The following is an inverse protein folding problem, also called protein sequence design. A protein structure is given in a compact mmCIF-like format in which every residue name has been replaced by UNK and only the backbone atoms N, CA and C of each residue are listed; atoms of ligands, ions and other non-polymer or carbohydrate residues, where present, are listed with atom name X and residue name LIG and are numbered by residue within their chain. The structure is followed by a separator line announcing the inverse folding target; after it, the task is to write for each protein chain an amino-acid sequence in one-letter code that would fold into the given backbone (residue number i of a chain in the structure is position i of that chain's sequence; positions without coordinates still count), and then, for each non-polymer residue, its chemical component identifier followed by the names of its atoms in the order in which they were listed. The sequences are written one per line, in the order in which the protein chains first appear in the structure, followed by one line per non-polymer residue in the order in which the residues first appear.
data_IF_319573126431
#
_entry.id   IF_319573126431
#
_cell.length_a   1.000
_cell.length_b   1.000
_cell.length_c   1.000
_cell.angle_alpha   90.00
_cell.angle_beta   90.00
_cell.angle_gamma   90.00
#
_symmetry.space_group_name_H-M   'P 1'
#
loop_
_entity.id
_entity.type
_entity.pdbx_description
1 polymer ?
#
# COMPACT_ATOMS: atom_id res chain seq x y z
N UNK A 1 -39.10 11.58 2.76
CA UNK A 1 -39.22 10.51 2.54
C UNK A 1 -38.38 8.80 3.28
N UNK A 2 -39.67 8.32 4.20
CA UNK A 2 -38.82 7.26 4.31
C UNK A 2 -39.06 6.09 3.80
N UNK A 3 -37.61 5.61 4.14
CA UNK A 3 -37.43 4.21 2.98
C UNK A 3 -37.30 3.21 4.83
N UNK A 4 -37.76 2.05 4.08
CA UNK A 4 -37.40 1.20 5.27
C UNK A 4 -36.68 -0.18 5.12
N UNK A 5 -35.72 -0.80 5.55
CA UNK A 5 -34.73 -1.33 5.07
C UNK A 5 -35.09 -3.02 5.84
N UNK A 6 -35.55 -3.75 4.81
CA UNK A 6 -36.14 -5.37 5.42
C UNK A 6 -35.21 -6.09 4.76
N UNK A 7 -34.97 -7.18 5.66
CA UNK A 7 -33.87 -8.53 6.16
C UNK A 7 -34.53 -9.55 5.27
N UNK A 8 -34.02 -10.13 4.27
CA UNK A 8 -35.02 -11.27 3.98
C UNK A 8 -33.52 -12.75 3.49
N UNK A 9 -33.96 -13.91 3.94
CA UNK A 9 -33.06 -14.52 4.41
C UNK A 9 -34.11 -15.92 3.43
N UNK A 10 -33.02 -16.05 2.68
CA UNK A 10 -33.43 -17.27 1.68
C UNK A 10 -32.51 -18.08 1.68
N UNK A 11 -32.36 -19.43 1.02
CA UNK A 11 -31.31 -20.00 0.62
C UNK A 11 -29.39 -20.01 0.67
N UNK A 12 -29.67 -19.52 2.02
CA UNK A 12 -28.22 -19.58 2.57
C UNK A 12 -27.49 -17.68 2.23
N UNK A 13 -28.49 -17.10 1.54
CA UNK A 13 -28.19 -15.66 1.32
C UNK A 13 -29.07 -14.73 1.84
N UNK A 14 -28.59 -14.14 2.54
CA UNK A 14 -29.00 -12.23 3.09
C UNK A 14 -29.30 -11.60 2.01
N UNK A 15 -30.44 -11.02 1.68
CA UNK A 15 -30.67 -10.14 0.94
C UNK A 15 -31.40 -8.99 1.81
N UNK A 16 -31.01 -7.43 1.36
CA UNK A 16 -31.97 -6.44 1.72
C UNK A 16 -32.12 -5.37 0.91
N UNK A 17 -33.26 -5.09 1.23
CA UNK A 17 -34.20 -4.48 0.65
C UNK A 17 -35.02 -2.85 1.03
N UNK A 18 -34.86 -2.01 0.27
CA UNK A 18 -35.28 -0.57 0.13
C UNK A 18 -37.03 -1.05 0.08
N UNK A 19 -37.68 -0.73 0.90
CA UNK A 19 -39.42 -0.66 0.51
C UNK A 19 -39.81 0.30 1.12
N UNK A 20 -40.59 1.16 -0.57
CA UNK A 20 -40.98 2.54 -0.25
C UNK A 20 -42.34 2.17 0.56
N UNK A 21 -43.20 3.26 0.27
CA UNK A 21 -44.45 3.23 0.89
C UNK A 21 -45.54 2.86 -0.21
N UNK A 22 -45.17 2.78 -1.09
CA UNK A 22 -45.77 2.00 -2.14
C UNK A 22 -45.90 0.53 -1.98
N UNK A 23 -44.82 -0.30 -1.42
CA UNK A 23 -44.70 -1.93 -0.96
C UNK A 23 -43.85 -1.93 -2.37
N UNK A 24 -43.26 -0.96 -2.98
CA UNK A 24 -42.05 -1.39 -4.24
C UNK A 24 -40.72 -1.52 -3.71
N UNK A 25 -39.87 -2.43 -3.66
CA UNK A 25 -39.08 -3.00 -3.25
C UNK A 25 -38.07 -2.70 -4.08
N UNK A 26 -36.79 -1.85 -3.94
CA UNK A 26 -35.64 -1.98 -4.64
C UNK A 26 -34.66 -2.44 -3.87
N UNK A 27 -33.83 -3.94 -4.45
CA UNK A 27 -32.94 -4.79 -4.37
C UNK A 27 -31.52 -4.28 -3.97
N UNK A 28 -30.90 -4.38 -2.49
CA UNK A 28 -29.38 -3.14 -2.31
C UNK A 28 -28.50 -3.66 -2.33
N UNK A 29 -28.63 -4.95 -1.47
CA UNK A 29 -27.63 -6.33 -1.21
C UNK A 29 -27.82 -7.60 -1.27
N UNK A 30 -27.37 -8.67 -2.16
CA UNK A 30 -27.53 -9.84 -1.37
C UNK A 30 -25.82 -10.43 -0.93
N UNK A 31 -25.71 -11.16 0.20
CA UNK A 31 -24.30 -11.85 0.41
C UNK A 31 -24.67 -12.99 0.32
N UNK A 32 -23.67 -14.04 0.40
CA UNK A 32 -24.16 -15.63 -0.12
C UNK A 32 -22.70 -16.32 0.90
N UNK A 33 -23.64 -17.04 2.13
CA UNK A 33 -22.33 -17.87 2.54
C UNK A 33 -21.34 -18.72 1.74
N UNK A 34 -20.27 -19.07 2.47
CA UNK A 34 -19.92 -19.12 3.89
C UNK A 34 -19.09 -18.31 4.45
N UNK A 35 -19.49 -17.83 6.08
CA UNK A 35 -19.00 -17.55 7.15
C UNK A 35 -19.09 -18.82 8.09
N UNK A 36 -18.22 -19.30 8.97
CA UNK A 36 -18.63 -20.68 10.13
C UNK A 36 -19.42 -20.14 11.03
N UNK A 37 -19.14 -19.05 11.79
CA UNK A 37 -19.40 -18.40 13.08
C UNK A 37 -20.29 -17.49 13.98
N UNK A 38 -20.95 -16.86 12.69
CA UNK A 38 -22.27 -15.96 13.38
C UNK A 38 -23.49 -16.77 13.66
N UNK A 39 -23.70 -16.92 15.12
CA UNK A 39 -24.95 -16.99 15.83
C UNK A 39 -25.71 -16.14 15.55
N UNK A 40 -26.43 -16.50 14.98
CA UNK A 40 -27.78 -15.90 14.70
C UNK A 40 -28.29 -15.52 16.66
N UNK A 41 -28.52 -14.13 17.03
CA UNK A 41 -29.34 -13.13 17.81
C UNK A 41 -30.60 -12.99 17.59
N UNK A 42 -31.36 -13.35 17.89
CA UNK A 42 -33.17 -12.67 18.06
C UNK A 42 -33.05 -11.57 18.36
N UNK A 43 -33.25 -10.56 17.70
CA UNK A 43 -33.20 -9.53 18.01
C UNK A 43 -34.33 -8.17 17.84
N UNK A 44 -34.93 -8.42 19.09
CA UNK A 44 -36.08 -7.79 19.42
C UNK A 44 -36.39 -6.17 18.77
N UNK A 45 -37.56 -5.84 18.72
CA UNK A 45 -38.31 -4.56 18.35
C UNK A 45 -37.09 -3.59 17.61
N UNK A 46 -36.88 -3.41 16.47
CA UNK A 46 -37.39 -2.29 15.54
C UNK A 46 -36.69 -1.20 15.65
N UNK A 47 -35.88 -0.42 16.47
CA UNK A 47 -34.96 0.68 16.21
C UNK A 47 -33.80 0.02 14.94
N UNK A 48 -34.15 1.16 14.07
CA UNK A 48 -33.69 0.70 12.35
C UNK A 48 -32.06 1.20 12.11
N UNK A 49 -31.88 2.23 13.21
CA UNK A 49 -30.52 3.55 12.99
C UNK A 49 -29.98 2.93 13.90
N UNK A 50 -29.86 1.86 15.17
CA UNK A 50 -28.68 1.50 15.73
C UNK A 50 -28.00 0.07 15.34
N UNK A 51 -28.50 -0.49 14.20
CA UNK A 51 -28.00 -1.76 13.74
C UNK A 51 -26.75 -1.54 12.99
N UNK A 52 -26.66 -0.60 12.00
CA UNK A 52 -25.44 -0.10 11.16
C UNK A 52 -23.92 0.60 12.44
N UNK A 53 -24.65 1.29 13.42
CA UNK A 53 -23.78 2.02 13.88
C UNK A 53 -23.30 0.42 14.72
N UNK A 54 -23.86 -0.37 15.16
CA UNK A 54 -23.16 -1.14 15.88
C UNK A 54 -22.41 -2.11 15.59
N UNK A 55 -22.83 -2.94 13.53
CA UNK A 55 -22.04 -3.47 12.82
C UNK A 55 -20.94 -2.77 12.83
N UNK A 56 -20.70 -1.52 12.28
CA UNK A 56 -19.76 -0.42 11.69
C UNK A 56 -18.37 -0.93 13.45
N UNK A 57 -19.18 -0.43 14.61
CA UNK A 57 -18.56 -0.62 15.66
C UNK A 57 -17.88 -1.99 16.06
N UNK A 58 -18.37 -3.02 15.86
CA UNK A 58 -18.36 -4.31 15.94
C UNK A 58 -16.99 -4.83 15.03
N UNK A 59 -17.30 -4.66 13.72
CA UNK A 59 -16.06 -4.62 12.71
C UNK A 59 -14.75 -3.89 13.11
N UNK A 60 -14.95 -2.57 13.66
CA UNK A 60 -13.67 -1.19 13.97
C UNK A 60 -13.06 -2.48 15.30
N UNK A 61 -14.02 -2.72 16.19
CA UNK A 61 -13.16 -3.98 17.30
C UNK A 61 -12.44 -5.31 16.53
N UNK A 62 -12.99 -6.05 16.03
CA UNK A 62 -12.23 -6.72 15.46
C UNK A 62 -11.23 -6.34 14.36
N UNK A 63 -11.04 -5.17 14.06
CA UNK A 63 -9.88 -4.83 13.20
C UNK A 63 -8.95 -4.07 13.91
N UNK A 64 -9.60 -3.81 15.19
CA UNK A 64 -8.50 -3.22 16.38
C UNK A 64 -7.91 -4.10 17.10
N UNK A 65 -8.41 -5.49 17.07
CA UNK A 65 -8.39 -6.48 17.85
C UNK A 65 -7.23 -7.23 17.04
N UNK A 66 -7.86 -7.54 15.67
CA UNK A 66 -6.27 -7.94 14.77
C UNK A 66 -5.07 -7.39 14.34
N UNK A 67 -5.51 -5.70 14.82
CA UNK A 67 -4.08 -5.09 14.65
C UNK A 67 -3.31 -4.66 15.85
N UNK A 68 -3.95 -4.98 17.16
CA UNK A 68 -3.42 -5.13 18.48
C UNK A 68 -3.76 -3.45 18.59
N UNK A 69 -4.43 -2.39 18.07
CA UNK A 69 -4.65 -1.15 18.45
C UNK A 69 -5.91 -0.78 19.32
N UNK A 70 -6.16 -0.34 20.41
CA UNK A 70 -7.22 -0.30 21.15
C UNK A 70 -7.96 0.80 20.43
N UNK A 71 -9.48 0.43 19.96
CA UNK A 71 -10.29 0.98 19.56
C UNK A 71 -10.78 2.28 20.46
N UNK A 72 -10.55 2.19 21.51
CA UNK A 72 -10.60 3.42 22.08
C UNK A 72 -10.03 4.43 22.63
N UNK A 73 -8.57 4.54 21.73
CA UNK A 73 -7.93 5.42 21.37
C UNK A 73 -7.79 6.29 20.40
N UNK A 74 -8.99 5.53 19.21
CA UNK A 74 -8.91 6.68 18.29
C UNK A 74 -10.38 7.46 18.04
N UNK A 75 -10.61 8.74 17.76
CA UNK A 75 -12.07 9.28 18.02
C UNK A 75 -12.98 8.95 17.54
N UNK A 76 -13.93 8.47 18.08
CA UNK A 76 -15.03 7.68 17.21
C UNK A 76 -15.49 8.30 15.62
N UNK A 77 -15.32 10.02 15.83
CA UNK A 77 -15.71 10.20 14.20
C UNK A 77 -14.57 9.82 13.23
N UNK A 78 -13.42 9.77 13.19
CA UNK A 78 -12.66 9.28 12.38
C UNK A 78 -12.82 7.89 12.09
N UNK A 79 -13.42 7.22 13.10
CA UNK A 79 -13.62 5.77 12.58
C UNK A 79 -14.85 5.37 11.94
N UNK A 80 -16.19 5.76 12.06
CA UNK A 80 -17.08 5.92 11.08
C UNK A 80 -16.66 6.26 9.95
N UNK A 81 -16.25 7.57 9.70
CA UNK A 81 -15.76 7.74 8.33
C UNK A 81 -14.86 6.75 7.42
N UNK A 82 -13.87 6.45 8.65
CA UNK A 82 -13.33 4.94 7.60
C UNK A 82 -14.28 3.73 7.46
N UNK A 83 -15.14 3.29 8.19
CA UNK A 83 -15.88 2.15 8.05
C UNK A 83 -17.05 2.34 6.70
N UNK A 84 -17.20 3.95 7.12
CA UNK A 84 -18.51 3.85 5.19
C UNK A 84 -17.17 4.53 4.40
N UNK A 85 -16.10 4.78 4.40
CA UNK A 85 -15.40 4.75 2.96
C UNK A 85 -15.36 3.12 2.98
N UNK A 86 -15.13 2.20 3.42
CA UNK A 86 -14.54 0.80 3.13
C UNK A 86 -16.09 0.34 2.91
N UNK A 87 -17.62 0.89 3.17
CA UNK A 87 -18.55 0.35 2.83
C UNK A 87 -19.57 0.24 1.74
N UNK A 88 -19.03 1.74 1.41
CA UNK A 88 -19.93 2.31 0.28
C UNK A 88 -19.80 2.06 -1.30
N UNK A 89 -19.00 1.59 -1.31
CA UNK A 89 -18.76 0.95 -2.68
C UNK A 89 -18.94 -0.85 -3.22
N UNK A 90 -20.03 -0.89 -3.81
CA UNK A 90 -20.25 -2.45 -4.46
C UNK A 90 -20.97 -1.81 -5.92
N UNK A 91 -20.55 -1.49 -7.05
CA UNK A 91 -20.99 -1.23 -8.28
C UNK A 91 -21.60 -2.44 -8.95
N UNK A 92 -22.70 -3.23 -9.87
CA UNK A 92 -22.49 -4.10 -10.54
C UNK A 92 -21.49 -4.12 -11.45
N UNK A 93 -20.68 -5.40 -11.55
CA UNK A 93 -19.63 -4.51 -12.15
C UNK A 93 -19.33 -6.14 -12.85
N UNK A 94 -19.53 -5.64 -14.59
CA UNK A 94 -19.28 -6.40 -15.68
C UNK A 94 -17.77 -6.87 -15.38
N UNK A 95 -17.77 -8.31 -15.74
CA UNK A 95 -16.44 -8.65 -15.41
C UNK A 95 -15.07 -8.09 -15.58
N UNK A 96 -14.68 -7.72 -14.62
CA UNK A 96 -13.32 -6.29 -14.42
C UNK A 96 -12.50 -7.15 -13.32
N UNK A 97 -11.25 -6.39 -13.66
CA UNK A 97 -10.41 -7.46 -13.34
C UNK A 97 -10.10 -6.56 -10.96
N UNK A 98 -10.83 -7.28 -10.55
CA UNK A 98 -10.91 -6.07 -9.23
C UNK A 98 -8.75 -6.36 -8.93
N UNK A 99 -8.40 -4.88 -8.76
CA UNK A 99 -7.05 -4.75 -7.68
C UNK A 99 -7.70 -4.47 -6.93
N UNK A 100 -7.15 -5.94 -5.92
CA UNK A 100 -6.90 -5.97 -4.11
C UNK A 100 -6.29 -5.09 -3.52
N UNK A 101 -7.41 -4.05 -2.62
CA UNK A 101 -6.52 -3.27 -1.65
C UNK A 101 -6.01 -4.32 -0.34
N UNK A 102 -4.59 -4.02 -0.12
CA UNK A 102 -3.89 -5.04 1.13
C UNK A 102 -4.14 -4.32 2.35
N UNK A 103 -4.20 -4.88 3.37
CA UNK A 103 -3.86 -4.41 4.76
C UNK A 103 -3.26 -3.28 4.71
N UNK A 104 -2.08 -3.70 4.60
CA UNK A 104 -0.43 -2.04 4.73
C UNK A 104 -1.25 -1.54 3.57
N UNK A 105 -1.61 -1.14 2.60
CA UNK A 105 -2.62 -0.37 1.57
C UNK A 105 -3.17 0.21 2.11
N UNK A 106 -3.74 -0.45 3.48
CA UNK A 106 -4.88 0.52 3.85
C UNK A 106 -4.15 1.29 5.09
N UNK A 107 -3.15 1.13 6.09
CA UNK A 107 -2.09 1.68 6.13
C UNK A 107 -1.70 3.01 6.23
N UNK A 108 -0.95 2.31 5.00
CA UNK A 108 -0.54 3.12 3.58
C UNK A 108 -1.05 5.09 3.74
N UNK A 109 -2.61 4.65 3.26
CA UNK A 109 -3.20 5.28 3.08
C UNK A 109 -4.07 6.06 3.85
N UNK A 110 -4.40 5.58 5.18
CA UNK A 110 -4.11 6.12 6.46
C UNK A 110 -3.40 7.23 6.52
N UNK A 111 -2.16 6.62 6.94
CA UNK A 111 -0.79 7.76 7.30
C UNK A 111 -1.05 8.62 6.15
N UNK A 112 -1.43 8.26 5.00
CA UNK A 112 -1.10 9.51 4.00
C UNK A 112 -2.13 10.66 4.22
N UNK A 113 -3.27 10.09 4.27
CA UNK A 113 -4.56 10.90 4.37
C UNK A 113 -4.92 12.11 5.63
N UNK A 114 -5.39 11.38 6.97
CA UNK A 114 -5.61 11.48 8.09
C UNK A 114 -4.55 12.43 8.75
N UNK A 115 -3.65 11.15 8.91
CA UNK A 115 -2.45 11.30 9.50
C UNK A 115 -1.48 11.52 9.29
N UNK A 116 -1.45 12.67 8.96
CA UNK A 116 0.05 13.05 8.43
C UNK A 116 0.82 13.63 9.73
N UNK A 117 0.49 13.42 11.09
CA UNK A 117 0.69 14.06 12.37
C UNK A 117 2.24 13.37 12.38
N UNK A 118 3.68 13.81 12.58
CA UNK A 118 4.25 13.55 12.94
C UNK A 118 4.70 12.92 14.28
N UNK A 119 4.14 13.40 15.27
CA UNK A 119 4.10 12.60 16.53
C UNK A 119 3.43 11.55 16.33
N UNK A 120 2.33 11.10 15.75
CA UNK A 120 1.99 9.97 15.94
C UNK A 120 2.62 9.12 15.11
N UNK A 121 3.15 9.16 13.96
CA UNK A 121 4.30 8.54 12.87
C UNK A 121 5.42 7.91 13.61
N UNK A 122 5.59 8.81 14.55
CA UNK A 122 6.68 8.41 15.57
C UNK A 122 6.69 7.42 16.69
N UNK A 123 5.15 7.78 17.38
CA UNK A 123 4.72 6.48 18.09
C UNK A 123 4.53 5.73 17.77
N UNK A 124 4.02 5.26 16.21
CA UNK A 124 3.76 4.32 15.52
C UNK A 124 5.24 3.07 15.43
N UNK A 125 5.79 4.31 14.94
CA UNK A 125 7.14 3.61 14.81
C UNK A 125 7.89 3.18 16.28
N UNK A 126 7.43 4.08 17.00
CA UNK A 126 8.15 3.00 18.69
C UNK A 126 7.64 1.99 18.78
N UNK A 127 5.68 1.46 18.79
CA UNK A 127 5.22 0.54 18.83
C UNK A 127 5.88 -0.37 18.12
N UNK A 128 6.01 -0.35 16.57
CA UNK A 128 6.41 -1.14 15.94
C UNK A 128 7.44 -1.86 15.95
N UNK A 129 8.61 -0.91 16.47
CA UNK A 129 9.67 -1.18 17.33
C UNK A 129 9.94 -2.48 17.93
N UNK A 130 9.02 -1.93 19.37
CA UNK A 130 9.28 -3.14 20.32
C UNK A 130 8.22 -4.50 19.70
N UNK A 131 7.00 -4.18 19.12
CA UNK A 131 6.46 -5.33 18.64
C UNK A 131 6.35 -5.25 17.01
N UNK A 132 7.79 -6.24 16.04
CA UNK A 132 7.73 -6.00 14.93
C UNK A 132 6.73 -7.27 14.45
N UNK A 133 6.66 -8.06 15.08
CA UNK A 133 5.74 -9.45 14.81
C UNK A 133 4.15 -8.69 14.31
N UNK A 134 3.54 -7.70 14.58
CA UNK A 134 2.40 -6.77 14.08
C UNK A 134 2.55 -6.36 12.52
N UNK A 135 3.27 -6.12 12.51
CA UNK A 135 4.03 -5.38 11.07
C UNK A 135 4.49 -6.34 10.10
N UNK A 136 5.41 -7.26 10.67
CA UNK A 136 5.20 -8.73 10.05
C UNK A 136 4.33 -9.21 9.63
N UNK A 137 3.15 -9.69 10.56
CA UNK A 137 2.06 -10.22 10.41
C UNK A 137 1.10 -9.55 8.92
N UNK A 138 0.81 -7.77 9.08
CA UNK A 138 0.23 -7.33 8.69
C UNK A 138 0.69 -7.39 6.58
N UNK A 139 2.20 -7.60 6.87
CA UNK A 139 3.36 -7.53 5.52
C UNK A 139 2.92 -8.89 5.12
N UNK A 140 2.40 -9.70 5.86
CA UNK A 140 2.20 -11.36 5.35
C UNK A 140 0.95 -11.70 4.99
N UNK A 141 -0.36 -10.91 5.66
CA UNK A 141 -1.71 -10.63 5.37
C UNK A 141 -1.61 -10.47 3.97
N UNK A 142 -1.48 -9.29 3.94
CA UNK A 142 -1.23 -8.11 2.94
C UNK A 142 -0.67 -8.85 1.35
N UNK A 143 0.71 -9.59 1.63
CA UNK A 143 0.94 -10.60 0.52
C UNK A 143 -0.03 -11.65 -0.01
N UNK A 144 -0.16 -12.18 1.13
CA UNK A 144 -1.29 -13.63 0.37
C UNK A 144 -2.81 -12.78 -0.21
N UNK A 145 -2.89 -11.87 0.31
CA UNK A 145 -4.25 -10.87 -0.52
C UNK A 145 -3.75 -10.55 -1.80
N UNK A 146 -2.60 -10.45 -1.93
CA UNK A 146 -2.47 -9.80 -3.38
C UNK A 146 -1.34 -10.91 -4.39
N UNK A 147 -1.22 -11.69 -3.88
CA UNK A 147 -0.80 -13.10 -4.68
C UNK A 147 -1.56 -13.61 -5.85
N UNK A 148 -2.39 -13.56 -5.45
CA UNK A 148 -3.59 -14.32 -6.26
C UNK A 148 -4.24 -13.12 -7.22
N UNK A 149 -3.65 -11.44 -7.34
CA UNK A 149 -3.94 -11.26 -8.52
C UNK A 149 -3.12 -10.95 -9.47
N UNK A 150 -3.72 -11.59 -10.26
CA UNK A 150 -3.12 -11.62 -11.84
C UNK A 150 -3.46 -10.50 -12.62
N UNK A 151 -2.31 -9.83 -13.56
CA UNK A 151 -2.40 -9.16 -14.12
C UNK A 151 -1.23 -9.44 -15.18
N UNK A 152 -0.29 -10.25 -15.39
CA UNK A 152 0.62 -10.68 -16.19
C UNK A 152 0.57 -10.64 -17.77
N UNK A 153 -1.01 -10.75 -18.54
CA UNK A 153 -1.16 -10.51 -19.96
C UNK A 153 -1.32 -9.04 -19.95
N UNK A 154 -0.96 -7.88 -19.12
CA UNK A 154 -1.25 -6.70 -19.21
C UNK A 154 0.20 -5.95 -19.34
N UNK A 155 0.53 -5.12 -20.37
CA UNK A 155 2.03 -4.52 -20.11
C UNK A 155 1.82 -3.36 -18.68
N UNK A 156 3.23 -2.82 -18.66
CA UNK A 156 3.23 -1.35 -17.56
C UNK A 156 2.41 -0.32 -17.95
N UNK A 157 1.83 -0.31 -19.80
CA UNK A 157 1.28 0.86 -19.58
C UNK A 157 2.32 2.24 -20.44
N UNK A 158 2.27 2.75 -21.57
CA UNK A 158 2.73 3.93 -22.20
C UNK A 158 2.51 4.95 -21.74
N UNK A 159 1.92 5.31 -20.78
CA UNK A 159 1.40 6.79 -20.62
C UNK A 159 3.00 7.36 -20.72
N UNK A 160 2.74 8.22 -21.83
CA UNK A 160 3.41 9.44 -22.03
C UNK A 160 3.68 10.58 -20.13
N UNK A 161 4.87 9.82 -20.29
CA UNK A 161 5.46 10.69 -18.43
C UNK A 161 5.94 11.61 -18.74
N UNK A 162 5.39 12.95 -18.05
CA UNK A 162 5.80 14.44 -17.82
C UNK A 162 7.45 14.71 -18.08
N UNK A 163 7.74 15.33 -19.14
CA UNK A 163 8.86 15.70 -18.95
C UNK A 163 9.33 16.37 -17.62
N UNK A 164 10.96 15.39 -17.23
CA UNK A 164 11.59 15.91 -15.89
C UNK A 164 11.92 16.96 -15.97
N UNK A 165 11.96 18.08 -14.78
CA UNK A 165 12.78 19.29 -14.65
C UNK A 165 14.36 19.17 -14.79
N UNK A 166 14.91 20.12 -15.56
CA UNK A 166 16.60 19.90 -15.41
C UNK A 166 17.43 19.37 -13.65
N UNK A 167 18.01 19.06 -14.52
CA UNK A 167 18.55 17.89 -12.57
C UNK A 167 19.58 19.32 -12.65
N UNK A 168 19.23 19.27 -11.26
CA UNK A 168 20.54 20.33 -10.45
C UNK A 168 21.67 19.85 -10.38
N UNK A 169 22.42 21.07 -10.25
CA UNK A 169 23.81 20.46 -10.60
C UNK A 169 24.43 19.77 -9.31
N UNK A 170 23.98 20.47 -8.03
CA UNK A 170 24.38 18.72 -7.07
C UNK A 170 23.25 18.66 -6.47
N UNK A 171 23.42 17.38 -5.70
CA UNK A 171 22.08 16.63 -4.97
C UNK A 171 21.67 17.14 -4.39
N UNK A 172 22.07 17.88 -3.31
CA UNK A 172 22.10 18.40 -2.45
C UNK A 172 21.13 19.83 -2.60
N UNK A 173 20.98 20.58 -4.13
CA UNK A 173 20.07 21.27 -4.09
C UNK A 173 18.96 21.15 -4.90
N UNK A 174 18.84 20.23 -4.56
CA UNK A 174 17.12 19.42 -4.99
C UNK A 174 16.11 19.81 -3.81
N UNK A 175 14.73 20.44 -4.34
CA UNK A 175 14.18 20.24 -3.74
C UNK A 175 13.01 19.66 -3.68
N UNK A 176 13.01 19.16 -4.74
CA UNK A 176 11.36 17.81 -5.41
C UNK A 176 12.26 17.16 -5.36
N UNK A 177 11.03 15.74 -5.48
CA UNK A 177 11.24 14.38 -5.80
C UNK A 177 11.46 14.00 -7.63
N UNK A 178 11.14 15.10 -8.28
CA UNK A 178 11.66 15.07 -9.95
C UNK A 178 12.87 15.64 -9.65
N UNK A 179 13.49 16.20 -9.36
CA UNK A 179 14.29 17.05 -9.08
C UNK A 179 16.04 16.16 -9.47
N UNK A 180 15.84 15.37 -8.19
CA UNK A 180 16.59 13.70 -7.92
C UNK A 180 16.47 13.11 -8.44
N UNK A 181 15.04 12.74 -9.21
CA UNK A 181 15.17 11.84 -10.70
C UNK A 181 15.82 12.23 -12.03
N UNK A 182 15.24 13.53 -11.81
CA UNK A 182 16.41 14.17 -13.09
C UNK A 182 17.68 14.15 -12.92
N UNK A 183 18.41 14.03 -11.90
CA UNK A 183 19.68 14.17 -11.53
C UNK A 183 20.48 12.51 -11.42
N UNK A 184 19.67 11.48 -11.05
CA UNK A 184 19.90 10.53 -11.03
C UNK A 184 19.68 9.60 -12.62
N UNK A 185 18.83 9.88 -13.58
CA UNK A 185 18.85 10.21 -15.14
C UNK A 185 19.77 10.69 -15.77
N UNK A 186 20.11 11.94 -15.08
CA UNK A 186 21.06 12.68 -16.55
C UNK A 186 22.69 12.44 -15.34
N UNK A 187 22.85 12.47 -14.48
CA UNK A 187 24.37 12.91 -13.42
C UNK A 187 24.74 11.68 -12.76
N UNK A 188 23.32 11.17 -11.93
CA UNK A 188 23.70 10.40 -10.97
C UNK A 188 23.88 9.06 -11.35
N UNK A 189 23.91 8.40 -12.57
CA UNK A 189 24.31 6.90 -12.50
C UNK A 189 25.31 6.73 -11.86
N UNK A 190 26.46 7.64 -11.84
CA UNK A 190 27.55 7.01 -11.12
C UNK A 190 26.86 7.23 -9.72
N UNK A 191 26.56 8.21 -8.92
CA UNK A 191 25.91 8.31 -7.39
C UNK A 191 25.21 7.18 -7.01
N UNK A 192 24.23 6.13 -7.78
CA UNK A 192 23.92 4.97 -8.17
C UNK A 192 24.56 3.93 -7.93
N UNK A 193 25.19 3.94 -8.49
CA UNK A 193 26.58 2.41 -8.91
C UNK A 193 27.41 2.85 -8.32
N UNK A 194 27.72 4.28 -7.29
CA UNK A 194 28.69 3.98 -6.17
C UNK A 194 27.87 3.21 -4.83
N UNK A 195 26.32 3.20 -4.97
CA UNK A 195 25.59 2.43 -3.92
C UNK A 195 25.08 0.97 -4.48
N UNK A 196 25.97 0.73 -5.41
CA UNK A 196 25.29 -0.24 -6.26
C UNK A 196 24.30 -0.94 -6.63
N UNK A 197 23.50 0.73 -7.08
CA UNK A 197 22.16 0.38 -8.02
C UNK A 197 22.42 0.85 -9.12
N UNK A 198 21.25 0.37 -10.14
CA UNK A 198 20.90 0.92 -11.23
C UNK A 198 19.33 1.52 -11.69
N UNK A 199 19.73 2.52 -11.90
CA UNK A 199 18.03 2.99 -12.33
C UNK A 199 17.47 2.28 -13.89
N UNK A 200 16.01 2.08 -13.20
CA UNK A 200 15.57 1.74 -14.34
C UNK A 200 14.39 2.68 -14.55
N UNK A 201 13.20 3.02 -13.64
CA UNK A 201 12.20 4.02 -14.23
C UNK A 201 11.84 4.68 -13.32
N UNK A 202 11.06 5.76 -13.34
CA UNK A 202 10.52 6.47 -12.07
C UNK A 202 8.46 6.29 -12.19
N UNK A 203 7.64 6.42 -11.40
CA UNK A 203 6.37 6.73 -10.74
C UNK A 203 5.85 5.59 -11.34
N UNK A 204 6.68 4.26 -10.96
CA UNK A 204 5.93 2.89 -11.43
C UNK A 204 4.97 2.79 -10.62
N UNK A 205 4.62 1.67 -10.84
CA UNK A 205 2.56 1.27 -10.60
C UNK A 205 2.00 -0.12 -10.47
N UNK A 206 2.51 -1.11 -9.67
CA UNK A 206 2.51 -2.56 -10.14
C UNK A 206 1.19 -2.89 -10.29
N UNK A 207 0.31 -2.17 -9.53
CA UNK A 207 -1.27 -2.63 -9.40
C UNK A 207 -1.94 -1.99 -10.93
N UNK A 208 -1.40 -1.50 -11.75
CA UNK A 208 -2.07 -0.80 -13.09
C UNK A 208 -2.81 -1.58 -13.43
N UNK A 209 -3.74 -1.37 -14.13
CA UNK A 209 -4.61 -2.79 -15.21
C UNK A 209 -5.74 -1.74 -15.98
N UNK A 210 -5.23 -2.15 -17.37
CA UNK A 210 -5.67 -1.15 -18.38
C UNK A 210 -7.26 -1.20 -18.35
N UNK A 211 -8.12 -2.77 -18.06
CA UNK A 211 -9.69 -2.46 -17.88
C UNK A 211 -9.68 -2.89 -16.26
N UNK A 212 -9.00 -2.47 -15.45
CA UNK A 212 -9.12 -3.25 -14.07
C UNK A 212 -10.20 -2.17 -12.81
N UNK A 213 -10.68 -2.33 -12.02
CA UNK A 213 -11.20 -1.79 -11.42
C UNK A 213 -10.56 -2.04 -9.65
N UNK A 214 -10.38 -0.54 -8.82
CA UNK A 214 -10.19 -1.07 -7.55
C UNK A 214 -11.55 -1.56 -6.37
N UNK A 215 -11.06 -2.13 -5.36
CA UNK A 215 -12.17 -2.42 -4.46
C UNK A 215 -13.47 -1.43 -4.35
N UNK A 216 -12.93 -0.11 -4.34
CA UNK A 216 -13.46 1.19 -4.64
C UNK A 216 -14.64 1.47 -5.51
N UNK A 217 -14.19 0.57 -6.92
CA UNK A 217 -14.58 1.16 -7.93
C UNK A 217 -13.97 1.78 -8.76
N UNK A 218 -13.49 2.73 -8.95
CA UNK A 218 -11.97 3.68 -9.33
C UNK A 218 -11.78 2.73 -10.06
N UNK A 219 -11.32 3.75 -11.73
CA UNK A 219 -10.38 3.16 -12.35
C UNK A 219 -9.08 2.61 -11.73
N UNK A 220 -8.65 1.08 -11.94
CA UNK A 220 -7.12 0.81 -12.28
C UNK A 220 -6.39 1.51 -13.09
N UNK A 221 -6.77 2.27 -13.70
CA UNK A 221 -5.95 2.88 -15.23
C UNK A 221 -5.16 3.80 -15.02
N UNK A 222 -5.52 4.89 -13.58
CA UNK A 222 -4.97 6.11 -13.39
C UNK A 222 -4.16 5.63 -12.08
N UNK A 223 -2.83 6.67 -12.58
CA UNK A 223 -1.90 6.35 -11.18
C UNK A 223 -2.37 7.20 -10.08
N UNK A 224 -3.51 7.71 -9.82
CA UNK A 224 -4.29 8.64 -8.82
C UNK A 224 -4.11 8.00 -7.31
N UNK A 225 -3.80 6.94 -7.10
CA UNK A 225 -3.38 6.56 -5.71
C UNK A 225 -2.05 6.71 -5.85
N UNK A 226 -1.16 6.96 -6.39
CA UNK A 226 0.65 6.85 -6.45
C UNK A 226 0.77 5.39 -6.81
N UNK A 227 2.50 5.54 -6.73
CA UNK A 227 3.45 4.84 -7.30
C UNK A 227 4.92 4.60 -6.43
N UNK A 228 5.46 3.97 -7.28
CA UNK A 228 7.04 4.18 -6.37
C UNK A 228 7.94 4.97 -7.33
N UNK A 229 8.12 5.76 -6.68
CA UNK A 229 9.20 6.96 -7.00
C UNK A 229 10.22 6.95 -8.02
N UNK A 230 11.06 5.57 -7.69
CA UNK A 230 11.87 5.17 -8.50
C UNK A 230 11.88 3.31 -8.34
N UNK A 231 12.03 3.22 -9.30
CA UNK A 231 12.16 1.47 -9.58
C UNK A 231 13.90 1.61 -9.65
N UNK A 232 14.56 1.07 -9.21
CA UNK A 232 16.00 0.47 -9.01
C UNK A 232 16.44 -0.78 -9.20
N UNK A 233 17.61 -1.42 -9.85
CA UNK A 233 17.95 -2.88 -9.68
C UNK A 233 19.23 -2.84 -8.85
N UNK A 234 19.21 -4.03 -8.08
CA UNK A 234 20.80 -4.34 -7.33
C UNK A 234 21.08 -5.69 -6.98
N UNK A 235 21.81 -6.14 -8.47
CA UNK A 235 22.65 -7.67 -8.07
C UNK A 235 21.26 -8.69 -8.89
N UNK A 236 20.34 -8.31 -9.88
CA UNK A 236 19.44 -8.83 -10.30
C UNK A 236 18.05 -8.75 -9.81
N UNK A 237 18.01 -8.24 -8.85
CA UNK A 237 16.90 -7.69 -8.04
C UNK A 237 16.23 -7.01 -8.08
N UNK A 238 14.89 -6.45 -8.27
CA UNK A 238 14.60 -5.33 -8.35
C UNK A 238 13.99 -4.63 -6.77
N UNK A 239 14.67 -3.24 -7.04
CA UNK A 239 14.59 -2.18 -5.85
C UNK A 239 13.61 -1.32 -5.95
N UNK A 240 12.44 -1.52 -4.75
CA UNK A 240 11.20 -0.32 -4.82
C UNK A 240 12.38 0.93 -4.11
N UNK A 241 12.10 1.85 -5.21
CA UNK A 241 13.16 3.09 -3.94
C UNK A 241 11.83 4.36 -3.69
N UNK A 242 11.88 5.25 -2.58
CA UNK A 242 11.11 6.22 -2.22
C UNK A 242 12.10 7.13 -2.11
N UNK A 243 11.83 8.58 -2.34
CA UNK A 243 12.72 9.84 -2.28
C UNK A 243 11.84 10.78 -1.26
N UNK A 244 12.63 10.90 -0.37
CA UNK A 244 12.08 11.81 0.27
C UNK A 244 13.07 13.24 0.59
N UNK A 245 12.46 14.33 0.55
CA UNK A 245 13.36 15.67 0.51
C UNK A 245 13.60 16.66 1.19
N UNK A 246 14.54 16.81 1.83
CA UNK A 246 14.61 18.24 3.16
C UNK A 246 13.56 17.13 4.41
N UNK A 247 12.81 18.78 5.00
CA UNK A 247 12.54 18.16 6.63
C UNK A 247 10.93 18.00 6.38
N UNK A 248 10.65 17.68 5.18
CA UNK A 248 9.08 17.16 4.81
C UNK A 248 9.13 15.54 4.71
N UNK A 249 9.66 15.29 5.39
CA UNK A 249 10.35 13.56 5.09
C UNK A 249 10.61 12.95 5.85
N UNK A 250 8.92 12.26 6.24
CA UNK A 250 9.13 11.05 7.29
C UNK A 250 9.60 9.56 6.86
N UNK A 251 10.56 9.61 7.52
CA UNK A 251 11.43 8.21 6.67
C UNK A 251 10.69 6.65 6.91
N UNK A 252 10.12 6.68 8.24
CA UNK A 252 9.18 5.81 8.65
C UNK A 252 8.05 5.72 7.86
N UNK A 253 7.11 6.75 7.47
CA UNK A 253 6.27 6.72 6.37
C UNK A 253 6.56 6.05 5.31
N UNK A 254 8.16 6.51 4.61
CA UNK A 254 8.49 5.87 3.70
C UNK A 254 8.87 4.55 3.53
N UNK A 255 9.13 4.01 4.77
CA UNK A 255 9.41 2.27 4.68
C UNK A 255 7.76 1.90 4.65
N UNK A 256 7.16 2.47 5.21
CA UNK A 256 5.29 1.77 5.14
C UNK A 256 4.98 1.81 3.36
N UNK A 257 5.43 3.11 3.05
CA UNK A 257 5.18 3.05 1.65
C UNK A 257 5.65 1.99 0.70
N UNK A 258 7.20 1.87 0.90
CA UNK A 258 8.07 0.74 0.16
C UNK A 258 7.93 -0.61 0.18
N UNK A 259 7.21 -1.36 1.49
CA UNK A 259 6.70 -2.18 2.04
C UNK A 259 5.52 -2.80 1.28
N UNK A 260 4.55 -1.83 0.42
CA UNK A 260 3.26 -1.64 0.55
C UNK A 260 3.79 -2.07 -1.05
N UNK A 261 4.53 -1.15 -1.65
CA UNK A 261 5.07 -1.60 -2.88
C UNK A 261 5.98 -2.19 -3.04
N UNK A 262 6.45 -3.18 -2.13
CA UNK A 262 7.61 -4.50 -2.12
C UNK A 262 6.81 -5.59 -2.40
N UNK A 263 5.53 -5.25 -1.33
CA UNK A 263 4.51 -6.57 -1.90
C UNK A 263 3.74 -6.27 -2.93
N UNK A 264 3.33 -5.59 -3.56
CA UNK A 264 2.89 -4.97 -4.67
C UNK A 264 3.66 -5.72 -5.86
N UNK A 265 5.00 -5.67 -5.93
CA UNK A 265 5.54 -5.94 -7.17
C UNK A 265 6.32 -7.23 -7.16
N UNK A 266 6.32 -7.79 -5.79
CA UNK A 266 7.38 -9.01 -5.53
C UNK A 266 6.09 -10.12 -5.26
N UNK A 267 5.54 -10.72 -6.10
CA UNK A 267 4.55 -11.63 -6.37
C UNK A 267 5.07 -12.41 -7.39
N UNK A 268 5.02 -13.89 -7.58
CA UNK A 268 5.35 -14.28 -8.94
C UNK A 268 4.82 -13.64 -10.14
N UNK A 269 3.46 -13.73 -10.00
CA UNK A 269 2.27 -12.69 -11.17
C UNK A 269 3.27 -11.54 -11.48
N UNK A 270 3.74 -10.62 -10.56
CA UNK A 270 4.64 -9.37 -11.29
C UNK A 270 6.00 -9.93 -11.68
N UNK A 271 6.98 -11.09 -10.96
CA UNK A 271 7.85 -11.38 -11.42
C UNK A 271 7.45 -11.96 -13.41
N UNK A 272 6.76 -12.64 -12.73
CA UNK A 272 6.66 -13.25 -14.47
C UNK A 272 5.99 -12.06 -15.51
N UNK A 273 5.63 -10.89 -14.84
CA UNK A 273 4.81 -9.67 -15.32
C UNK A 273 6.15 -8.86 -15.99
N UNK A 274 6.63 -8.58 -15.63
CA UNK A 274 8.15 -7.83 -15.48
C UNK A 274 8.81 -8.69 -16.34
N UNK A 275 9.57 -9.92 -16.24
CA UNK A 275 9.89 -10.81 -17.76
C UNK A 275 9.15 -10.64 -18.83
N UNK A 276 7.97 -10.95 -18.78
CA UNK A 276 7.57 -10.50 -19.94
C UNK A 276 7.42 -9.45 -20.85
N UNK A 277 7.23 -8.42 -19.97
CA UNK A 277 7.22 -6.75 -20.03
C UNK A 277 8.63 -5.87 -19.96
N UNK A 278 9.19 -6.21 -20.39
CA UNK A 278 10.46 -5.60 -19.41
C UNK A 278 10.59 -4.26 -19.58
N UNK A 279 10.90 -3.87 -18.18
CA UNK A 279 10.45 -2.32 -17.96
C UNK A 279 12.16 -1.73 -18.81
N UNK A 280 11.78 -0.76 -19.79
CA UNK A 280 12.88 0.02 -20.71
C UNK A 280 13.76 -0.84 -21.50
N UNK A 281 13.87 -2.25 -21.57
CA UNK A 281 14.25 -3.20 -22.07
C UNK A 281 15.33 -3.94 -21.44
N UNK A 282 15.66 -3.17 -20.11
CA UNK A 282 16.84 -3.86 -18.82
C UNK A 282 16.49 -5.30 -18.65
N UNK A 283 17.65 -6.29 -19.41
CA UNK A 283 17.78 -7.24 -19.83
C UNK A 283 17.90 -7.77 -17.93
N UNK A 284 18.31 -7.34 -17.28
CA UNK A 284 17.80 -8.05 -15.91
C UNK A 284 16.85 -8.40 -15.32
N UNK A 285 15.65 -7.99 -16.23
CA UNK A 285 14.31 -8.37 -15.64
C UNK A 285 14.02 -9.86 -16.91
N UNK A 286 14.73 -10.44 -17.62
CA UNK A 286 14.44 -12.03 -18.19
C UNK A 286 15.34 -12.80 -17.02
N UNK A 287 16.06 -12.43 -16.10
CA UNK A 287 16.89 -13.61 -14.84
C UNK A 287 16.05 -13.32 -13.81
N UNK A 288 14.94 -12.53 -13.28
CA UNK A 288 14.38 -13.06 -12.01
C UNK A 288 13.81 -14.01 -11.85
N UNK A 289 13.73 -14.79 -10.88
CA UNK A 289 13.31 -15.91 -10.45
C UNK A 289 11.99 -15.67 -9.61
N UNK A 290 10.88 -16.02 -10.77
CA UNK A 290 9.20 -15.95 -10.27
C UNK A 290 9.40 -16.76 -8.97
N UNK A 291 9.82 -17.58 -9.10
CA UNK A 291 9.57 -19.11 -7.80
C UNK A 291 10.05 -18.20 -6.26
N UNK A 292 10.78 -17.70 -6.31
CA UNK A 292 10.96 -17.06 -5.13
C UNK A 292 11.61 -15.74 -5.30
N UNK A 293 9.86 -15.09 -5.64
CA UNK A 293 10.14 -13.18 -6.20
C UNK A 293 10.76 -12.51 -4.31
N UNK A 294 11.92 -11.72 -5.00
CA UNK A 294 12.58 -11.02 -4.15
C UNK A 294 12.79 -9.54 -3.94
N UNK A 295 12.69 -8.70 -3.35
CA UNK A 295 12.50 -7.28 -3.91
C UNK A 295 12.99 -6.57 -2.52
N UNK A 296 14.10 -5.42 -2.90
CA UNK A 296 14.73 -4.64 -1.96
C UNK A 296 14.13 -3.56 -2.06
N UNK A 297 14.32 -2.77 -0.69
CA UNK A 297 13.72 -1.55 -0.61
C UNK A 297 14.98 -0.50 -0.37
N UNK A 298 14.81 0.48 -0.95
CA UNK A 298 15.87 2.04 -0.87
C UNK A 298 14.95 3.01 -0.13
N UNK A 299 15.16 3.23 0.31
CA UNK A 299 14.78 4.69 1.33
C UNK A 299 15.79 6.14 1.11
N UNK A 300 15.20 6.89 0.13
CA UNK A 300 16.64 7.85 -0.36
C UNK A 300 16.13 9.18 0.26
N UNK A 301 16.59 9.15 0.71
CA UNK A 301 16.76 11.00 1.67
C UNK A 301 17.40 11.97 1.49
N UNK A 302 17.44 12.97 0.86
CA UNK A 302 17.96 13.82 0.61
C UNK A 302 18.03 15.49 1.23
N UNK A 303 18.92 16.43 1.64
CA UNK A 303 18.95 16.62 2.99
C UNK A 303 18.47 16.95 4.25
N UNK A 304 18.60 15.84 4.32
CA UNK A 304 17.69 15.39 5.68
C UNK A 304 18.13 15.70 6.97
N UNK A 305 17.88 15.99 8.38
CA UNK A 305 18.78 16.78 9.09
C UNK A 305 17.64 15.52 10.72
N UNK A 306 17.33 14.35 10.34
CA UNK A 306 16.65 13.87 11.63
C UNK A 306 17.65 12.59 11.73
N UNK A 307 18.46 12.40 12.17
CA UNK A 307 19.46 11.25 12.43
C UNK A 307 18.51 10.40 13.62
N UNK A 308 17.90 10.90 14.41
CA UNK A 308 17.75 10.43 15.61
C UNK A 308 16.53 9.34 15.17
N UNK A 309 15.44 9.93 14.07
CA UNK A 309 14.46 9.21 13.17
C UNK A 309 15.23 7.68 12.51
N UNK A 310 15.87 8.61 12.24
CA UNK A 310 16.88 6.79 11.58
C UNK A 310 17.86 6.39 11.98
N UNK A 311 17.98 6.40 13.40
CA UNK A 311 18.44 5.07 14.51
C UNK A 311 17.29 4.20 14.75
N UNK A 312 16.36 4.97 15.06
CA UNK A 312 15.38 4.32 15.62
C UNK A 312 14.34 3.12 14.40
N UNK A 313 14.43 3.83 13.29
CA UNK A 313 14.39 3.44 12.41
C UNK A 313 15.16 1.82 11.74
N UNK A 314 16.01 2.29 12.25
CA UNK A 314 17.60 1.05 12.05
C UNK A 314 17.11 0.14 12.75
N UNK A 315 16.79 0.16 13.66
CA UNK A 315 16.24 -0.86 14.73
C UNK A 315 14.80 -1.93 14.15
N UNK A 316 14.21 -0.90 13.63
CA UNK A 316 13.05 -1.94 12.92
C UNK A 316 13.34 -2.51 11.83
N UNK A 317 14.06 -1.60 11.10
CA UNK A 317 14.84 -2.34 9.55
C UNK A 317 15.26 -3.73 10.07
N UNK A 318 16.32 -3.62 11.30
CA UNK A 318 17.27 -4.80 11.73
C UNK A 318 15.67 -6.09 12.19
N UNK A 319 15.25 -5.84 12.43
CA UNK A 319 14.15 -6.80 13.10
C UNK A 319 13.40 -7.17 11.98
N UNK A 320 12.79 -6.24 10.76
CA UNK A 320 12.19 -6.93 9.71
C UNK A 320 13.18 -7.80 8.80
N UNK A 321 14.49 -7.57 8.53
CA UNK A 321 15.55 -8.35 7.51
C UNK A 321 15.50 -9.74 9.06
N UNK A 322 15.70 -9.51 10.23
CA UNK A 322 16.10 -10.66 10.62
C UNK A 322 15.45 -11.75 10.79
N UNK A 323 14.09 -11.46 10.83
CA UNK A 323 12.80 -11.98 10.87
C UNK A 323 12.78 -13.49 9.72
N UNK A 324 13.72 -13.40 8.55
CA UNK A 324 12.94 -14.40 7.38
C UNK A 324 11.63 -14.74 7.28
N UNK A 325 10.29 -13.96 7.87
CA UNK A 325 9.06 -14.57 7.81
C UNK A 325 8.38 -13.45 6.60
N UNK A 326 9.04 -12.57 5.93
CA UNK A 326 8.47 -12.01 4.86
C UNK A 326 9.13 -12.40 3.44
N UNK A 327 8.82 -13.29 2.40
CA UNK A 327 8.93 -13.70 1.60
C UNK A 327 9.74 -13.14 0.24
N UNK A 328 8.70 -12.32 0.24
CA UNK A 328 8.85 -11.09 -0.82
C UNK A 328 10.19 -9.78 -0.76
N UNK A 329 10.80 -10.16 0.52
CA UNK A 329 11.30 -8.97 1.25
C UNK A 329 12.63 -9.40 1.37
N UNK A 330 13.76 -8.42 0.12
CA UNK A 330 15.31 -8.22 0.23
C UNK A 330 15.98 -7.71 1.30
N UNK A 331 17.00 -6.77 1.02
CA UNK A 331 17.21 -6.34 2.05
C UNK A 331 16.90 -4.77 1.93
N UNK A 332 17.18 -3.86 2.97
CA UNK A 332 16.13 -2.64 3.18
C UNK A 332 17.32 -1.86 3.65
N UNK A 333 17.44 -1.07 2.36
CA UNK A 333 18.44 0.32 2.41
C UNK A 333 18.17 1.17 3.24
N UNK A 334 18.40 1.89 4.18
CA UNK A 334 18.08 2.91 4.10
C UNK A 334 19.43 4.05 3.73
N UNK A 335 19.34 5.02 2.92
CA UNK A 335 20.46 5.92 2.14
C UNK A 335 19.98 7.56 2.83
N UNK A 336 21.16 8.31 2.75
CA UNK A 336 21.26 10.19 2.22
C UNK A 336 22.19 9.97 1.91
N UNK A 337 22.24 11.43 1.24
CA UNK A 337 22.96 12.03 0.68
C UNK A 337 24.13 12.73 1.53
N UNK A 338 25.46 12.69 0.85
CA UNK A 338 26.39 13.34 1.46
C UNK A 338 27.28 14.60 0.64
N UNK A 339 26.63 15.73 0.22
CA UNK A 339 26.79 16.11 -0.77
C UNK A 339 26.44 15.89 -2.62
N UNK A 340 27.31 15.60 -2.92
CA UNK A 340 26.98 14.31 -4.64
C UNK A 340 26.79 12.85 -4.63
N UNK A 341 26.97 12.42 -3.28
CA UNK A 341 27.01 10.68 -3.47
C UNK A 341 25.86 10.41 -1.85
N UNK A 342 25.23 9.07 -2.76
CA UNK A 342 24.49 8.51 -1.82
C UNK A 342 25.55 7.55 -0.75
N UNK A 343 24.84 7.57 0.49
CA UNK A 343 25.66 6.81 1.67
C UNK A 343 24.66 5.90 2.47
N UNK A 344 24.61 5.03 2.06
CA UNK A 344 24.21 3.95 3.69
C UNK A 344 24.49 4.67 4.89
N UNK A 345 23.12 4.54 5.64
CA UNK A 345 22.99 5.00 7.05
C UNK A 345 23.91 3.11 7.54
N UNK A 346 24.70 3.84 8.23
CA UNK A 346 25.73 2.58 9.15
C UNK A 346 25.12 2.04 10.21
N UNK A 347 24.69 1.10 10.42
CA UNK A 347 23.68 0.06 11.00
C UNK A 347 24.46 0.31 12.30
#
# INVERSE_FOLDING_TARGET
MSKRLEKLNIDNKISWYFVNEQGGTTRYRELQYPFPDLRCFDLGDGTEFESLERFEWQRIRELGEELHIDPNSIKKENLIQWVRFVLQHESPILKKMIVPTTAIRKLYEFMRGEFKDREFRSKLLDALSEAPESLIELCRVSYAQFVSYDNQSEGWGSSVRKKLPEAPVNLSDSSKTNEVVSYFTKVGATCLSNAGFSYVTREFNPRRTTNGVFESGLSARSSGAGGIDVLLMKNGNPVVGEIKVKDDADPFYALIQCLTYAIEAGTPNQFLRMKKYPIDQQPEFFELDEQSPNVDICIICINHSHVEMYKRLSVLVKKLEESGDLPFLGKIYLTHNSGNDLKHFEK
#
